data_IF_600431257391
#
_entry.id   IF_600431257391
#
_cell.length_a   1.000
_cell.length_b   1.000
_cell.length_c   1.000
_cell.angle_alpha   90.00
_cell.angle_beta   90.00
_cell.angle_gamma   90.00
#
_symmetry.space_group_name_H-M   'P 1'
#
loop_
_entity.id
_entity.type
_entity.pdbx_description
1 polymer ?
#
# COMPACT_ATOMS: atom_id res chain seq x y z
N UNK A 1 1.01 18.95 -33.13
CA UNK A 1 -0.58 18.77 -32.84
C UNK A 1 -0.95 17.58 -32.62
N UNK A 2 -0.96 17.49 -30.79
CA UNK A 2 -1.54 15.71 -30.26
C UNK A 2 -3.12 16.25 -30.19
N UNK A 3 -3.85 15.43 -31.26
CA UNK A 3 -4.87 15.23 -31.49
C UNK A 3 -6.22 14.92 -30.25
N UNK A 4 -7.14 15.94 -29.51
CA UNK A 4 -7.79 16.09 -28.71
C UNK A 4 -8.28 14.30 -28.47
N UNK A 5 -8.85 13.56 -29.26
CA UNK A 5 -9.31 12.53 -29.59
C UNK A 5 -8.52 11.38 -28.57
N UNK A 6 -7.11 11.44 -28.65
CA UNK A 6 -6.26 10.57 -27.56
C UNK A 6 -6.38 10.89 -26.22
N UNK A 7 -6.54 11.84 -26.21
CA UNK A 7 -6.66 12.57 -24.34
C UNK A 7 -7.95 12.51 -23.98
N UNK A 8 -8.91 12.13 -24.43
CA UNK A 8 -10.51 11.98 -24.09
C UNK A 8 -10.15 10.16 -23.74
N UNK A 9 -9.85 9.50 -24.77
CA UNK A 9 -9.67 8.56 -24.83
C UNK A 9 -8.98 7.91 -23.31
N UNK A 10 -7.82 8.24 -23.29
CA UNK A 10 -6.70 7.95 -22.15
C UNK A 10 -7.78 8.23 -20.62
N UNK A 11 -8.58 9.58 -20.71
CA UNK A 11 -9.18 9.68 -19.98
C UNK A 11 -10.32 8.87 -19.43
N UNK A 12 -10.61 8.31 -20.29
CA UNK A 12 -12.14 7.88 -20.25
C UNK A 12 -11.41 6.34 -19.90
N UNK A 13 -10.20 5.81 -20.25
CA UNK A 13 -9.52 4.79 -19.90
C UNK A 13 -9.43 4.04 -18.51
N UNK A 14 -8.62 5.51 -17.98
CA UNK A 14 -8.40 5.55 -16.56
C UNK A 14 -9.86 5.63 -15.69
N UNK A 15 -10.73 6.27 -16.11
CA UNK A 15 -11.81 6.05 -15.35
C UNK A 15 -12.60 4.73 -15.40
N UNK A 16 -12.47 4.04 -16.45
CA UNK A 16 -13.27 2.63 -16.24
C UNK A 16 -12.19 1.86 -16.05
N UNK A 17 -11.44 1.80 -15.52
CA UNK A 17 -10.31 1.17 -15.15
C UNK A 17 -10.37 1.26 -13.15
N UNK A 18 -10.21 2.57 -13.23
CA UNK A 18 -11.05 2.78 -11.60
C UNK A 18 -12.36 2.62 -11.09
N UNK A 19 -13.11 2.59 -11.96
CA UNK A 19 -14.60 1.75 -11.85
C UNK A 19 -14.75 0.22 -11.29
N UNK A 20 -13.57 -0.50 -12.29
CA UNK A 20 -13.34 -1.45 -12.54
C UNK A 20 -12.78 -2.32 -10.95
N UNK A 21 -11.22 -1.16 -10.60
CA UNK A 21 -10.74 -1.73 -9.38
C UNK A 21 -11.70 -1.57 -8.14
N UNK A 22 -12.89 -0.74 -8.17
CA UNK A 22 -13.63 -0.65 -7.07
C UNK A 22 -14.57 -2.28 -7.15
N UNK A 23 -15.17 -2.20 -8.55
CA UNK A 23 -16.24 -3.65 -8.61
C UNK A 23 -15.54 -4.66 -8.02
N UNK A 24 -14.03 -4.92 -7.94
CA UNK A 24 -13.29 -6.29 -7.49
C UNK A 24 -13.39 -6.39 -6.17
N UNK A 25 -13.34 -5.09 -5.81
CA UNK A 25 -12.79 -4.99 -4.46
C UNK A 25 -13.81 -5.47 -3.31
N UNK A 26 -13.62 -6.28 -2.12
CA UNK A 26 -14.11 -7.36 -1.24
C UNK A 26 -15.02 -6.13 -0.66
N UNK A 27 -16.16 -6.08 -0.25
CA UNK A 27 -17.10 -5.01 0.44
C UNK A 27 -17.46 -5.50 2.02
N UNK A 28 -16.95 -6.64 2.36
CA UNK A 28 -17.14 -7.44 3.35
C UNK A 28 -16.19 -8.48 3.82
N UNK A 29 -16.16 -8.37 5.49
CA UNK A 29 -14.80 -9.27 5.95
C UNK A 29 -14.99 -10.84 5.26
N UNK A 30 -16.38 -11.40 4.80
CA UNK A 30 -16.10 -12.57 4.40
C UNK A 30 -15.56 -13.00 3.19
N UNK A 31 -15.66 -11.59 2.40
CA UNK A 31 -15.27 -11.88 1.44
C UNK A 31 -13.66 -11.54 1.12
N UNK A 32 -13.03 -11.01 2.29
CA UNK A 32 -11.85 -10.35 2.26
C UNK A 32 -10.65 -11.47 2.48
N UNK A 33 -9.82 -11.66 1.56
CA UNK A 33 -8.43 -12.79 1.37
C UNK A 33 -7.66 -12.53 2.03
N UNK A 34 -6.97 -13.35 2.79
CA UNK A 34 -5.39 -13.06 3.11
C UNK A 34 -5.48 -12.51 4.85
N UNK A 35 -4.47 -11.87 4.93
CA UNK A 35 -4.64 -11.09 6.37
C UNK A 35 -5.26 -11.97 7.62
N UNK A 36 -4.89 -13.08 7.80
CA UNK A 36 -5.61 -13.83 8.95
C UNK A 36 -5.58 -13.21 10.23
N UNK A 37 -4.51 -12.75 10.93
CA UNK A 37 -4.65 -12.18 11.94
C UNK A 37 -5.66 -10.54 12.48
N UNK A 38 -5.33 -10.05 11.11
CA UNK A 38 -6.17 -8.71 10.77
C UNK A 38 -7.35 -9.16 10.75
N UNK A 39 -7.81 -9.89 10.00
CA UNK A 39 -9.34 -10.52 9.43
C UNK A 39 -9.80 -10.64 11.48
N UNK A 40 -9.36 -11.60 11.55
CA UNK A 40 -9.42 -12.35 13.04
C UNK A 40 -9.69 -10.57 14.04
N UNK A 41 -8.62 -10.52 14.13
CA UNK A 41 -9.23 -9.00 14.95
C UNK A 41 -9.96 -8.40 14.72
N UNK A 42 -10.56 -7.71 13.25
CA UNK A 42 -11.42 -6.76 13.04
C UNK A 42 -12.73 -7.01 13.32
N UNK A 43 -12.78 -8.44 12.80
CA UNK A 43 -14.22 -9.54 12.97
C UNK A 43 -14.03 -9.08 14.65
N UNK A 44 -13.50 -9.61 15.27
CA UNK A 44 -13.81 -9.07 17.19
C UNK A 44 -14.40 -8.10 17.28
N UNK A 45 -13.46 -7.01 16.87
CA UNK A 45 -13.80 -5.70 17.31
C UNK A 45 -14.81 -5.22 17.02
N UNK A 46 -15.43 -5.19 15.61
CA UNK A 46 -16.38 -4.96 14.97
C UNK A 46 -17.70 -5.53 15.77
N UNK A 47 -17.91 -6.50 15.46
CA UNK A 47 -18.65 -7.39 16.10
C UNK A 47 -18.80 -6.82 17.79
N UNK A 48 -18.15 -6.50 18.68
CA UNK A 48 -18.14 -5.45 19.91
C UNK A 48 -18.30 -4.46 19.64
N UNK A 49 -18.20 -3.55 19.20
CA UNK A 49 -18.50 -2.11 18.73
C UNK A 49 -19.80 -1.98 18.61
N UNK A 50 -20.47 -2.79 17.56
CA UNK A 50 -21.72 -3.33 17.21
C UNK A 50 -22.67 -3.57 18.36
N UNK A 51 -21.99 -4.58 19.10
CA UNK A 51 -23.08 -5.26 19.94
C UNK A 51 -23.62 -4.02 21.25
N UNK A 52 -22.27 -3.43 21.63
CA UNK A 52 -22.33 -2.19 22.25
C UNK A 52 -23.07 -0.78 21.93
N UNK A 53 -23.24 -0.98 20.70
CA UNK A 53 -24.00 0.30 19.91
C UNK A 53 -22.69 1.96 20.02
N UNK A 54 -21.49 0.86 19.85
CA UNK A 54 -20.67 2.22 20.01
C UNK A 54 -20.04 2.13 18.47
N UNK A 55 -19.28 3.24 18.19
CA UNK A 55 -18.34 3.54 17.22
C UNK A 55 -17.20 2.98 17.55
N UNK A 56 -16.39 2.51 16.37
CA UNK A 56 -15.49 1.88 16.32
C UNK A 56 -14.22 2.61 16.93
N UNK A 57 -13.17 1.91 17.35
CA UNK A 57 -12.16 2.96 18.20
C UNK A 57 -11.13 3.30 16.98
N UNK A 58 -10.51 3.94 17.09
CA UNK A 58 -9.42 4.92 15.77
C UNK A 58 -9.02 3.95 15.70
N UNK A 59 -8.71 3.14 14.47
CA UNK A 59 -8.29 2.42 13.64
C UNK A 59 -6.70 2.94 12.31
N UNK A 60 -5.77 2.84 13.11
CA UNK A 60 -3.96 2.93 11.94
C UNK A 60 -3.60 1.48 11.13
N UNK A 61 -4.07 1.51 9.80
CA UNK A 61 -3.41 0.43 9.19
C UNK A 61 -2.32 1.16 8.25
N UNK A 62 -1.45 -0.11 8.50
CA UNK A 62 -0.30 0.54 7.38
C UNK A 62 0.71 -0.61 7.29
N UNK A 63 1.48 -0.29 6.29
CA UNK A 63 1.84 -1.17 5.42
C UNK A 63 2.37 -0.93 4.18
N UNK A 64 3.61 -1.44 2.92
CA UNK A 64 3.39 -1.32 1.98
C UNK A 64 2.05 -0.72 1.14
N UNK A 65 2.82 0.16 -0.07
CA UNK A 65 1.75 0.27 -1.12
C UNK A 65 0.95 -0.55 -1.97
N UNK A 66 -0.15 -0.83 -2.09
CA UNK A 66 -1.25 -1.72 -2.68
C UNK A 66 -1.72 -3.03 -1.88
N UNK A 67 -2.01 -2.86 -0.83
CA UNK A 67 -1.87 -4.08 0.26
C UNK A 67 -3.40 -3.93 0.49
N UNK A 68 -4.55 -2.61 0.06
CA UNK A 68 -5.59 -2.89 0.60
C UNK A 68 -6.07 -1.83 1.65
N UNK A 69 -5.37 -1.27 2.10
CA UNK A 69 -5.61 -0.31 3.34
C UNK A 69 -7.07 0.25 3.14
N UNK A 70 -7.29 0.81 2.05
CA UNK A 70 -8.67 1.84 1.64
C UNK A 70 -9.93 0.62 1.58
N UNK A 71 -9.72 -0.57 1.32
CA UNK A 71 -9.99 -1.77 0.96
C UNK A 71 -10.32 -1.51 2.17
N UNK A 72 -9.66 -1.91 3.63
CA UNK A 72 -10.05 -2.61 4.69
C UNK A 72 -11.06 -1.66 5.34
N UNK A 73 -10.24 0.11 4.86
CA UNK A 73 -11.28 1.12 5.20
C UNK A 73 -13.04 1.08 5.42
N UNK A 74 -13.19 0.43 3.89
CA UNK A 74 -14.52 0.38 3.23
C UNK A 74 -14.96 -0.66 4.19
N UNK A 75 -14.52 -1.89 4.18
CA UNK A 75 -14.69 -2.85 4.87
C UNK A 75 -15.41 -2.37 6.32
N UNK A 76 -14.81 -1.62 7.27
CA UNK A 76 -15.23 -1.15 8.23
C UNK A 76 -16.41 -0.61 8.21
N UNK A 77 -16.30 0.41 6.91
CA UNK A 77 -17.54 1.23 6.98
C UNK A 77 -18.93 0.27 7.11
N UNK A 78 -18.59 -0.52 6.03
CA UNK A 78 -19.71 -1.36 5.65
C UNK A 78 -20.16 -2.55 6.86
N UNK A 79 -18.83 -3.09 7.48
CA UNK A 79 -19.49 -3.82 8.20
C UNK A 79 -20.12 -3.15 9.60
N UNK A 80 -19.66 -2.01 10.03
CA UNK A 80 -20.36 -1.30 11.21
C UNK A 80 -21.78 -1.02 10.50
N UNK A 81 -22.17 -0.71 9.53
CA UNK A 81 -23.21 -0.14 8.83
C UNK A 81 -23.60 1.08 8.91
N UNK A 82 -22.21 1.90 8.64
CA UNK A 82 -22.00 3.33 8.65
C UNK A 82 -21.49 3.88 7.24
N UNK A 83 -21.55 5.54 6.85
CA UNK A 83 -21.11 6.03 5.88
C UNK A 83 -19.32 6.19 5.99
N UNK A 84 -18.64 6.43 4.95
CA UNK A 84 -17.28 6.52 4.76
C UNK A 84 -16.89 7.88 3.97
N UNK A 85 -16.31 8.49 4.76
CA UNK A 85 -15.65 10.27 4.24
C UNK A 85 -14.32 9.88 4.12
N UNK A 86 -13.81 10.00 2.92
CA UNK A 86 -12.16 9.72 2.68
C UNK A 86 -11.87 11.40 1.99
N UNK A 87 -10.58 11.09 2.49
CA UNK A 87 -9.48 11.86 2.24
C UNK A 87 -8.12 11.51 2.84
N UNK A 88 -7.19 12.64 2.05
CA UNK A 88 -5.97 12.58 2.95
C UNK A 88 -4.98 13.49 3.12
N UNK A 89 -3.63 13.16 4.12
CA UNK A 89 -2.80 13.85 4.31
C UNK A 89 -2.80 14.94 3.52
N UNK A 90 -2.25 14.72 2.07
CA UNK A 90 -1.93 16.63 1.31
C UNK A 90 -3.01 17.19 1.19
N UNK A 91 -4.26 16.32 1.26
CA UNK A 91 -5.70 17.49 0.66
C UNK A 91 -5.69 18.19 1.64
N UNK A 92 -5.53 17.87 3.27
CA UNK A 92 -6.17 18.74 4.46
C UNK A 92 -4.94 19.57 4.54
N UNK A 93 -4.77 20.35 4.19
CA UNK A 93 -3.72 21.92 4.22
C UNK A 93 -4.02 22.76 5.27
N UNK A 94 -5.03 23.12 5.76
CA UNK A 94 -5.72 23.60 6.64
C UNK A 94 -6.33 23.25 7.62
N UNK A 95 -6.40 23.62 8.76
CA UNK A 95 -7.66 23.49 9.36
C UNK A 95 -8.85 23.17 9.39
N UNK A 96 -9.56 24.18 8.81
CA UNK A 96 -10.50 24.51 8.24
C UNK A 96 -11.17 23.76 7.14
N UNK A 97 -9.89 22.95 6.75
CA UNK A 97 -10.23 21.91 5.71
C UNK A 97 -10.40 20.26 6.47
N UNK A 98 -9.89 19.97 7.78
CA UNK A 98 -10.43 18.93 8.36
C UNK A 98 -11.75 19.03 9.18
N UNK A 99 -11.65 20.45 9.92
CA UNK A 99 -13.42 21.02 10.44
C UNK A 99 -14.54 20.80 9.76
N UNK A 100 -14.49 20.87 8.32
CA UNK A 100 -15.38 21.09 7.76
C UNK A 100 -15.88 19.70 7.14
N UNK A 101 -14.69 18.46 6.96
CA UNK A 101 -15.11 16.88 6.79
C UNK A 101 -16.13 16.60 8.39
N UNK A 102 -15.00 17.10 9.35
CA UNK A 102 -15.44 16.68 10.61
C UNK A 102 -16.86 16.82 11.21
N UNK A 103 -17.47 17.91 10.69
CA UNK A 103 -18.76 18.36 11.14
C UNK A 103 -19.97 18.06 10.25
N UNK A 104 -19.36 17.33 8.80
CA UNK A 104 -20.68 16.79 7.88
C UNK A 104 -20.35 15.25 8.41
N UNK A 105 -19.54 14.80 9.22
CA UNK A 105 -20.02 13.00 10.24
C UNK A 105 -21.40 13.10 10.51
N UNK A 106 -21.69 12.11 10.92
CA UNK A 106 -23.31 11.55 11.16
C UNK A 106 -22.53 10.34 12.66
N UNK A 107 -23.27 9.86 13.62
CA UNK A 107 -22.88 9.27 14.96
C UNK A 107 -22.56 8.06 14.30
N UNK A 108 -21.22 7.14 14.62
CA UNK A 108 -20.55 6.11 14.12
C UNK A 108 -19.62 6.36 12.94
N UNK A 109 -20.09 7.36 11.65
CA UNK A 109 -19.17 7.35 10.60
C UNK A 109 -17.95 7.50 10.61
N UNK A 110 -17.59 6.57 9.46
CA UNK A 110 -16.18 6.86 9.50
C UNK A 110 -15.83 7.89 8.91
N UNK A 111 -14.05 8.55 8.99
CA UNK A 111 -13.76 9.31 8.39
C UNK A 111 -12.32 8.64 7.61
N UNK A 112 -11.65 8.35 6.48
CA UNK A 112 -10.78 7.56 6.43
C UNK A 112 -9.40 8.65 5.71
N UNK A 113 -8.11 8.97 6.28
CA UNK A 113 -6.99 9.92 6.05
C UNK A 113 -6.17 8.69 5.59
N UNK A 114 -6.07 8.94 3.91
CA UNK A 114 -4.71 7.88 3.72
C UNK A 114 -3.58 9.11 3.50
N UNK A 115 -2.27 8.90 3.52
CA UNK A 115 -1.21 9.30 3.95
C UNK A 115 -1.15 10.28 5.27
N UNK A 116 -1.50 9.48 6.13
CA UNK A 116 -1.54 10.44 7.43
C UNK A 116 -0.81 10.93 8.06
N UNK A 117 0.92 10.26 7.46
CA UNK A 117 1.30 10.73 8.14
C UNK A 117 2.40 12.56 6.97
N UNK A 118 1.30 12.30 6.31
CA UNK A 118 1.88 13.72 5.54
C UNK A 118 0.68 15.01 6.16
N UNK A 119 -0.02 14.42 6.99
CA UNK A 119 -0.70 16.00 7.98
C UNK A 119 0.32 16.82 8.24
N UNK A 120 0.08 18.28 8.32
CA UNK A 120 0.41 19.19 8.87
C UNK A 120 0.38 19.54 10.24
N UNK A 121 1.41 20.42 10.83
CA UNK A 121 0.96 19.79 12.64
C UNK A 121 0.15 20.89 13.06
N UNK A 122 -0.16 21.68 12.53
CA UNK A 122 -1.48 22.75 12.55
C UNK A 122 -2.70 21.76 12.94
N UNK A 123 -2.83 21.02 11.36
CA UNK A 123 -4.16 20.41 11.07
C UNK A 123 -4.08 18.73 12.15
N UNK A 124 -2.74 18.38 12.59
CA UNK A 124 -2.79 17.31 13.41
C UNK A 124 -3.20 17.81 14.87
N UNK A 125 -2.76 19.14 15.45
CA UNK A 125 -3.51 19.69 16.39
C UNK A 125 -4.73 19.92 16.64
N UNK A 126 -5.63 19.92 15.40
CA UNK A 126 -6.60 20.02 15.63
C UNK A 126 -7.88 18.64 15.62
N UNK A 127 -6.82 17.73 14.94
CA UNK A 127 -7.15 16.84 15.52
C UNK A 127 -7.34 15.98 16.73
N UNK A 128 -6.65 16.18 17.09
CA UNK A 128 -6.01 15.30 18.96
C UNK A 128 -7.13 15.50 19.53
N UNK A 129 -8.27 16.43 19.59
CA UNK A 129 -9.28 16.92 20.63
C UNK A 129 -10.33 16.32 19.73
N UNK A 130 -10.35 16.13 18.72
CA UNK A 130 -11.63 15.51 17.92
C UNK A 130 -11.68 14.22 18.15
N UNK A 131 -10.16 13.08 17.72
CA UNK A 131 -9.95 11.95 18.40
C UNK A 131 -10.52 11.66 20.04
N UNK A 132 -9.94 12.72 20.82
CA UNK A 132 -9.79 11.93 22.11
C UNK A 132 -11.49 12.36 23.23
N UNK A 133 -12.30 13.66 22.55
CA UNK A 133 -13.32 14.16 23.47
C UNK A 133 -14.13 14.43 21.80
N UNK A 134 -14.18 14.03 20.59
CA UNK A 134 -15.10 14.64 20.25
C UNK A 134 -15.59 15.74 20.03
N UNK A 135 -14.69 16.64 20.32
CA UNK A 135 -14.13 18.13 19.70
C UNK A 135 -13.88 19.06 19.10
N UNK A 136 -14.15 19.86 18.54
CA UNK A 136 -13.26 20.73 17.57
C UNK A 136 -13.43 22.05 18.10
N UNK A 137 -11.98 22.26 18.36
CA UNK A 137 -11.61 23.44 18.91
C UNK A 137 -11.51 24.59 17.90
N UNK A 138 -12.28 25.54 17.52
CA UNK A 138 -12.90 26.60 16.21
C UNK A 138 -12.04 28.11 17.02
N UNK A 139 -11.61 29.01 15.96
CA UNK A 139 -11.03 30.34 16.59
C UNK A 139 -11.79 31.01 15.61
N UNK A 140 -12.75 32.06 16.41
CA UNK A 140 -13.36 33.08 15.37
C UNK A 140 -13.03 34.18 15.92
N UNK A 141 -12.46 35.17 14.87
CA UNK A 141 -11.94 36.77 14.73
C UNK A 141 -10.76 36.34 14.27
N UNK A 142 -10.49 37.67 15.14
CA UNK A 142 -8.41 37.96 14.53
C UNK A 142 -7.81 39.22 15.47
N UNK A 143 -6.81 38.50 15.76
CA UNK A 143 -5.83 39.52 16.64
C UNK A 143 -6.06 38.91 18.06
N UNK A 144 -5.80 39.90 18.73
CA UNK A 144 -6.20 40.04 20.22
C UNK A 144 -7.78 39.66 20.88
N UNK A 145 -8.59 40.05 19.90
CA UNK A 145 -10.03 39.46 20.64
C UNK A 145 -10.23 38.13 19.90
N UNK A 146 -9.47 37.14 19.15
CA UNK A 146 -9.86 36.22 18.82
C UNK A 146 -10.31 35.21 20.05
N UNK A 147 -11.46 34.67 19.53
CA UNK A 147 -12.10 33.98 21.32
C UNK A 147 -12.08 32.11 20.43
N UNK A 148 -11.45 30.95 20.86
CA UNK A 148 -11.98 29.69 20.95
C UNK A 148 -13.14 29.55 21.25
N UNK A 149 -13.84 28.24 20.20
CA UNK A 149 -15.20 28.19 20.73
C UNK A 149 -15.13 26.38 20.62
N UNK A 150 -15.78 25.67 21.27
CA UNK A 150 -15.89 24.21 21.44
C UNK A 150 -16.63 23.84 20.91
N UNK A 151 -16.66 22.94 20.10
CA UNK A 151 -18.24 22.47 19.34
C UNK A 151 -17.78 20.62 19.88
N UNK A 152 -18.67 20.48 19.57
CA UNK A 152 -19.41 18.76 20.01
C UNK A 152 -19.41 17.89 18.97
N UNK A 153 -18.77 17.44 18.51
CA UNK A 153 -19.16 16.29 17.37
C UNK A 153 -19.71 14.72 17.72
N UNK A 154 -20.32 14.01 17.10
CA UNK A 154 -20.94 13.37 17.15
C UNK A 154 -19.83 11.87 17.16
N UNK A 155 -19.95 10.71 17.82
CA UNK A 155 -18.50 9.93 17.94
C UNK A 155 -18.65 9.37 16.84
N UNK A 156 -17.71 9.26 16.35
CA UNK A 156 -17.27 8.64 15.01
C UNK A 156 -15.71 8.35 14.79
N UNK A 157 -15.54 7.45 13.89
CA UNK A 157 -13.81 6.50 14.02
C UNK A 157 -13.42 7.29 12.43
N UNK A 158 -11.98 7.12 13.18
CA UNK A 158 -10.59 7.85 12.55
C UNK A 158 -9.93 6.57 12.11
N UNK A 159 -10.25 6.11 10.88
CA UNK A 159 -9.10 5.22 9.56
C UNK A 159 -8.23 5.98 9.12
N UNK A 160 -7.37 5.85 10.04
CA UNK A 160 -5.38 6.24 9.29
C UNK A 160 -4.88 5.55 8.23
N UNK A 161 -4.69 5.72 7.51
CA UNK A 161 -3.37 4.99 6.67
C UNK A 161 -2.23 5.50 6.49
N UNK A 162 -0.93 4.49 6.43
CA UNK A 162 0.21 5.05 5.80
C UNK A 162 1.02 3.78 5.43
N UNK A 163 1.82 4.13 4.39
CA UNK A 163 3.09 3.12 4.14
C UNK A 163 3.82 2.79 5.14
N UNK A 164 4.14 3.58 6.37
CA UNK A 164 5.30 4.18 7.39
C UNK A 164 5.03 4.75 8.93
N UNK A 165 4.33 3.28 9.26
CA UNK A 165 3.56 3.82 10.49
C UNK A 165 4.53 4.70 11.79
N UNK A 166 6.09 4.31 11.35
CA UNK A 166 7.23 5.15 11.97
C UNK A 166 7.55 6.55 11.72
N UNK A 167 6.58 6.96 10.64
CA UNK A 167 6.82 8.52 10.00
C UNK A 167 5.46 9.71 10.90
N UNK A 168 4.41 8.94 11.37
CA UNK A 168 3.57 9.47 12.22
C UNK A 168 4.35 9.81 13.50
N UNK A 169 3.95 10.85 14.05
CA UNK A 169 4.29 11.48 15.64
C UNK A 169 4.10 10.67 16.39
N UNK A 170 4.61 10.22 17.36
CA UNK A 170 4.45 9.51 18.67
C UNK A 170 2.23 10.46 19.51
N UNK A 171 2.47 11.76 19.67
CA UNK A 171 1.12 11.75 19.77
C UNK A 171 0.08 11.49 18.93
N UNK A 172 0.04 11.70 17.96
CA UNK A 172 -0.95 10.99 16.65
C UNK A 172 -1.18 9.53 16.61
N UNK A 173 0.21 8.64 16.76
CA UNK A 173 0.25 7.13 16.99
C UNK A 173 -0.74 6.40 18.24
N UNK A 174 -0.09 7.36 19.29
CA UNK A 174 -0.71 6.96 20.68
C UNK A 174 -2.30 6.99 20.90
N UNK A 175 -2.90 7.95 19.95
CA UNK A 175 -4.62 7.95 19.67
C UNK A 175 -4.97 6.86 18.86
N UNK A 176 -4.76 5.97 18.21
CA UNK A 176 -5.28 4.61 17.94
C UNK A 176 -5.68 3.78 18.70
N UNK A 177 -6.85 3.46 19.14
CA UNK A 177 -6.59 1.99 19.80
C UNK A 177 -6.47 0.95 19.50
N UNK A 178 -6.20 0.89 17.67
CA UNK A 178 -6.10 -0.22 17.30
C UNK A 178 -5.65 -0.33 16.08
N UNK A 179 -4.43 -0.92 15.85
CA UNK A 179 -3.21 -0.70 14.94
C UNK A 179 -3.11 -1.71 14.29
N UNK A 180 -3.48 -1.95 12.62
CA UNK A 180 -3.38 -3.51 11.87
C UNK A 180 -2.22 -3.13 11.05
N UNK A 181 -1.43 -3.61 10.80
CA UNK A 181 -0.43 -3.94 10.16
C UNK A 181 -0.44 -5.37 8.98
N UNK A 182 -0.47 -4.59 7.64
CA UNK A 182 -0.68 -5.25 6.32
C UNK A 182 0.54 -5.80 6.27
N UNK A 183 0.53 -7.33 5.90
CA UNK A 183 1.55 -7.74 4.84
C UNK A 183 1.45 -8.42 3.82
N UNK A 184 2.50 -8.59 2.80
CA UNK A 184 2.82 -9.00 1.40
C UNK A 184 1.81 -9.99 1.62
N UNK A 185 1.16 -10.80 0.29
CA UNK A 185 0.16 -11.74 0.60
C UNK A 185 1.06 -12.76 -0.54
N UNK A 186 0.86 -14.21 0.33
CA UNK A 186 1.63 -15.42 -0.79
C UNK A 186 1.01 -15.30 -2.02
N UNK A 187 1.02 -16.37 -2.23
CA UNK A 187 0.81 -16.41 -3.78
C UNK A 187 -0.45 -17.44 -3.67
N UNK A 188 -0.65 -18.22 -2.79
CA UNK A 188 -2.30 -19.21 -2.59
C UNK A 188 -2.96 -17.64 -2.53
N UNK A 189 -2.74 -17.35 -1.79
CA UNK A 189 -3.92 -16.30 -1.58
C UNK A 189 -4.51 -14.91 -3.01
N UNK A 190 -3.28 -14.60 -3.01
CA UNK A 190 -3.18 -13.89 -4.42
C UNK A 190 -3.46 -14.47 -5.41
N UNK A 191 -3.32 -15.81 -5.85
CA UNK A 191 -4.40 -16.65 -6.62
C UNK A 191 -6.04 -16.90 -6.67
N UNK A 192 -6.35 -16.77 -5.18
CA UNK A 192 -7.74 -16.93 -4.85
C UNK A 192 -7.92 -15.39 -5.16
N UNK A 193 -7.45 -14.81 -4.96
CA UNK A 193 -7.81 -13.05 -5.64
C UNK A 193 -8.29 -12.45 -6.86
N UNK A 194 -7.17 -13.05 -7.98
CA UNK A 194 -6.82 -13.32 -9.15
C UNK A 194 -8.86 -13.68 -9.64
N UNK A 195 -8.60 -14.87 -8.99
CA UNK A 195 -9.76 -15.95 -9.46
C UNK A 195 -11.02 -15.45 -9.09
N UNK A 196 -11.28 -14.67 -7.83
CA UNK A 196 -12.61 -14.26 -7.96
C UNK A 196 -12.51 -12.89 -8.67
N UNK A 197 -11.92 -12.03 -8.83
CA UNK A 197 -11.65 -10.91 -9.31
C UNK A 197 -11.96 -11.35 -11.19
N UNK A 198 -11.34 -12.33 -11.59
CA UNK A 198 -11.67 -12.76 -12.96
C UNK A 198 -13.04 -13.08 -13.14
N UNK A 199 -13.83 -13.72 -11.92
CA UNK A 199 -15.05 -14.10 -11.62
C UNK A 199 -15.85 -13.09 -12.12
N UNK A 200 -15.85 -11.90 -11.20
CA UNK A 200 -16.28 -10.82 -11.25
C UNK A 200 -16.63 -9.83 -12.70
N UNK A 201 -15.11 -10.15 -13.67
CA UNK A 201 -15.09 -9.39 -14.74
C UNK A 201 -15.29 -10.19 -15.64
N UNK A 202 -15.99 -11.75 -15.21
CA UNK A 202 -16.71 -12.69 -16.22
C UNK A 202 -15.77 -13.33 -17.40
N UNK A 203 -14.38 -13.52 -16.36
CA UNK A 203 -13.51 -13.86 -17.56
C UNK A 203 -13.37 -15.82 -17.14
N UNK A 204 -12.81 -16.32 -18.28
CA UNK A 204 -12.46 -17.66 -17.36
C UNK A 204 -11.17 -17.48 -17.87
N UNK A 205 -10.63 -18.05 -16.88
CA UNK A 205 -9.16 -18.20 -15.86
C UNK A 205 -9.12 -19.85 -15.68
N UNK A 206 -8.12 -20.38 -16.15
CA UNK A 206 -7.72 -22.22 -15.26
C UNK A 206 -6.86 -21.40 -13.86
N UNK A 207 -7.16 -22.48 -13.30
CA UNK A 207 -6.15 -22.10 -11.61
C UNK A 207 -4.56 -22.15 -12.09
N UNK A 208 -3.81 -22.50 -13.09
CA UNK A 208 -2.29 -22.24 -13.63
C UNK A 208 -2.35 -21.12 -14.29
N UNK A 209 -3.52 -20.43 -14.72
CA UNK A 209 -3.36 -19.06 -15.08
C UNK A 209 -3.10 -18.35 -13.74
N UNK A 210 -4.15 -18.14 -13.06
CA UNK A 210 -4.49 -17.73 -12.10
C UNK A 210 -3.05 -17.50 -11.42
N UNK A 211 -2.46 -18.69 -10.58
CA UNK A 211 -1.38 -18.58 -10.20
C UNK A 211 -0.06 -18.26 -10.94
N UNK A 212 0.15 -18.33 -12.40
CA UNK A 212 1.15 -18.08 -12.47
C UNK A 212 1.31 -16.13 -12.97
N UNK A 213 -0.09 -15.48 -12.63
CA UNK A 213 -0.43 -13.96 -12.43
C UNK A 213 0.04 -13.44 -10.90
N UNK A 214 -0.89 -14.69 -10.04
CA UNK A 214 -0.73 -14.31 -8.72
C UNK A 214 1.22 -14.49 -8.39
N UNK A 215 2.01 -15.29 -8.53
CA UNK A 215 3.37 -15.36 -8.30
C UNK A 215 4.26 -14.16 -9.13
N UNK A 216 4.13 -13.61 -10.08
CA UNK A 216 5.09 -12.13 -10.15
C UNK A 216 3.76 -10.73 -10.14
N UNK A 217 2.86 -10.97 -9.15
CA UNK A 217 2.26 -10.02 -8.25
C UNK A 217 2.96 -9.16 -7.44
N UNK A 218 4.18 -9.59 -6.92
CA UNK A 218 4.80 -9.17 -5.88
C UNK A 218 4.23 -8.70 -4.41
N UNK A 219 3.28 -9.87 -4.57
CA UNK A 219 2.47 -9.96 -3.20
C UNK A 219 1.38 -8.98 -2.88
N UNK A 220 0.95 -8.53 -4.15
CA UNK A 220 0.28 -7.41 -3.78
C UNK A 220 -1.17 -7.36 -4.78
N UNK A 221 -2.60 -7.18 -3.99
CA UNK A 221 -3.03 -7.49 -4.84
C UNK A 221 -3.86 -6.44 -5.73
N UNK A 222 -3.26 -5.23 -5.72
CA UNK A 222 -3.64 -3.79 -6.90
C UNK A 222 -2.61 -4.80 -7.83
N UNK A 223 -1.15 -4.83 -7.65
CA UNK A 223 -0.63 -5.77 -8.94
C UNK A 223 -1.26 -6.73 -9.32
N UNK A 224 -1.66 -7.64 -9.02
CA UNK A 224 -2.41 -8.93 -9.14
C UNK A 224 -3.45 -8.20 -10.18
N UNK A 225 -4.48 -7.87 -9.72
CA UNK A 225 -5.57 -7.12 -10.31
C UNK A 225 -5.14 -6.17 -11.71
N UNK A 226 -4.03 -5.59 -11.50
CA UNK A 226 -3.43 -4.69 -12.68
C UNK A 226 -3.16 -5.45 -14.16
N UNK A 227 -2.23 -6.78 -13.69
CA UNK A 227 -1.69 -8.21 -14.53
C UNK A 227 -2.75 -8.38 -14.60
N UNK A 228 -3.85 -9.09 -14.17
CA UNK A 228 -5.15 -9.96 -14.63
C UNK A 228 -5.39 -8.79 -15.67
N UNK A 229 -5.82 -7.42 -15.60
CA UNK A 229 -6.34 -6.97 -17.05
C UNK A 229 -5.48 -7.19 -17.89
N UNK A 230 -4.47 -6.86 -17.78
CA UNK A 230 -3.57 -6.78 -18.92
C UNK A 230 -3.36 -7.95 -19.74
N UNK A 231 -3.44 -9.17 -18.94
CA UNK A 231 -3.71 -11.03 -19.09
C UNK A 231 -4.45 -10.81 -20.41
N UNK A 232 -5.99 -10.36 -19.81
CA UNK A 232 -7.19 -10.43 -20.38
C UNK A 232 -7.32 -9.48 -21.85
N UNK A 233 -6.52 -8.35 -22.20
CA UNK A 233 -6.13 -7.83 -22.81
C UNK A 233 -5.39 -8.89 -24.35
N UNK A 234 -4.40 -9.52 -23.25
CA UNK A 234 -3.87 -10.29 -24.59
C UNK A 234 -4.42 -11.27 -24.94
N UNK A 235 -5.08 -11.86 -23.52
CA UNK A 235 -5.86 -13.15 -24.24
C UNK A 235 -7.24 -12.90 -24.98
N UNK A 236 -7.78 -11.91 -25.19
CA UNK A 236 -9.07 -11.13 -26.14
C UNK A 236 -8.15 -10.93 -27.72
N UNK A 237 -7.59 -10.51 -27.62
CA UNK A 237 -6.50 -10.12 -28.74
C UNK A 237 -5.45 -11.02 -29.77
N UNK A 238 -4.90 -12.24 -29.20
CA UNK A 238 -3.94 -12.59 -29.34
C UNK A 238 -4.66 -14.52 -28.81
N UNK A 239 -5.46 -14.16 -28.31
CA UNK A 239 -5.63 -15.92 -27.67
C UNK A 239 -7.51 -16.22 -28.28
N UNK A 240 -8.00 -16.92 -27.32
CA UNK A 240 -9.62 -17.15 -27.10
C UNK A 240 -10.57 -16.63 -26.45
N UNK A 241 -9.84 -15.85 -25.57
CA UNK A 241 -10.50 -15.19 -24.04
C UNK A 241 -10.56 -15.59 -23.38
N UNK A 242 -9.71 -16.93 -23.29
CA UNK A 242 -9.24 -17.65 -21.97
C UNK A 242 -7.96 -17.45 -21.18
N UNK A 243 -7.78 -17.34 -20.20
CA UNK A 243 -6.54 -17.41 -19.39
C UNK A 243 -6.31 -18.76 -18.80
N UNK A 244 -5.39 -19.16 -19.83
CA UNK A 244 -4.64 -20.54 -19.73
C UNK A 244 -3.01 -19.95 -18.53
N UNK A 245 -2.24 -20.90 -18.21
CA UNK A 245 -0.88 -20.51 -17.92
C UNK A 245 -0.02 -19.99 -19.40
N UNK A 246 -0.44 -20.50 -19.92
CA UNK A 246 0.63 -20.33 -21.37
C UNK A 246 0.50 -18.70 -21.97
N UNK A 247 -0.91 -18.51 -21.89
CA UNK A 247 -1.59 -17.04 -22.15
C UNK A 247 -0.87 -16.09 -20.86
N UNK A 248 -1.04 -16.45 -19.53
CA UNK A 248 -0.48 -15.70 -18.83
C UNK A 248 0.87 -15.35 -18.98
N UNK A 249 1.48 -16.56 -19.30
CA UNK A 249 2.94 -16.16 -19.16
C UNK A 249 3.72 -15.55 -20.43
N UNK A 250 2.66 -15.78 -21.56
CA UNK A 250 3.22 -14.66 -22.82
C UNK A 250 2.62 -13.48 -22.50
N UNK A 251 1.47 -13.12 -22.08
CA UNK A 251 1.24 -11.76 -21.57
C UNK A 251 2.30 -10.82 -20.64
N UNK A 252 2.55 -11.97 -19.25
CA UNK A 252 3.73 -11.20 -18.71
C UNK A 252 4.64 -10.95 -19.13
N UNK A 253 5.55 -12.00 -20.26
CA UNK A 253 6.21 -11.74 -20.32
C UNK A 253 6.98 -10.75 -21.18
N UNK A 254 5.72 -10.55 -22.29
CA UNK A 254 5.08 -8.98 -23.16
C UNK A 254 5.32 -7.83 -22.15
N UNK A 255 4.58 -7.83 -21.12
CA UNK A 255 5.01 -6.96 -20.26
C UNK A 255 6.25 -6.18 -19.55
N UNK A 256 7.31 -7.14 -19.70
CA UNK A 256 8.78 -6.95 -19.38
C UNK A 256 8.29 -7.54 -17.77
N UNK A 257 7.19 -8.35 -17.39
CA UNK A 257 7.66 -8.70 -15.68
C UNK A 257 8.06 -10.25 -15.82
N UNK A 258 9.23 -10.29 -15.11
CA UNK A 258 9.93 -11.70 -15.03
C UNK A 258 9.02 -13.11 -13.59
N UNK A 259 9.66 -13.91 -13.88
CA UNK A 259 9.41 -15.21 -13.68
C UNK A 259 9.14 -14.82 -11.77
N UNK A 260 9.89 -13.67 -11.26
CA UNK A 260 10.38 -13.30 -9.83
C UNK A 260 9.18 -12.19 -9.80
N UNK A 261 8.48 -11.54 -10.86
CA UNK A 261 7.45 -10.46 -10.50
C UNK A 261 8.00 -9.41 -11.01
N UNK A 262 9.55 -9.20 -11.25
CA UNK A 262 10.56 -8.06 -10.98
C UNK A 262 10.01 -7.35 -12.59
N UNK A 263 9.76 -5.68 -12.05
CA UNK A 263 10.05 -5.33 -13.68
C UNK A 263 11.31 -4.51 -14.19
N UNK A 264 11.16 -3.27 -14.88
CA UNK A 264 12.12 -2.94 -15.14
C UNK A 264 12.92 -2.34 -13.98
N UNK A 265 12.01 -1.65 -13.52
CA UNK A 265 12.88 -1.04 -12.35
C UNK A 265 13.66 -1.56 -11.16
N UNK A 266 13.09 -2.87 -10.67
CA UNK A 266 13.70 -3.61 -10.02
C UNK A 266 14.66 -3.81 -10.76
N UNK A 267 15.05 -4.48 -11.65
CA UNK A 267 16.17 -5.19 -12.30
C UNK A 267 17.04 -4.53 -12.16
N UNK A 268 16.77 -3.60 -12.98
CA UNK A 268 17.42 -1.84 -12.68
C UNK A 268 18.20 -1.62 -11.50
N UNK A 269 17.60 -1.57 -10.48
CA UNK A 269 17.94 -1.36 -9.10
C UNK A 269 19.10 -2.30 -8.46
N UNK A 270 18.72 -3.57 -8.85
CA UNK A 270 19.73 -4.21 -8.66
C UNK A 270 20.60 -4.67 -9.54
N UNK A 271 20.36 -3.96 -10.65
CA UNK A 271 22.19 -4.22 -11.04
C UNK A 271 22.77 -3.11 -11.12
N UNK A 272 22.14 -1.91 -10.84
CA UNK A 272 22.81 -0.95 -10.63
C UNK A 272 23.34 -1.19 -9.12
N UNK A 273 22.92 -1.38 -8.10
CA UNK A 273 23.86 -2.15 -7.15
C UNK A 273 24.90 -3.10 -7.76
N UNK A 274 24.78 -3.74 -8.38
CA UNK A 274 25.46 -4.49 -8.55
C UNK A 274 26.55 -4.33 -9.64
N UNK A 275 26.58 -3.35 -10.61
CA UNK A 275 27.58 -2.97 -11.61
C UNK A 275 28.13 -1.54 -10.94
N UNK A 276 27.71 -0.98 -10.58
CA UNK A 276 28.27 0.73 -10.06
C UNK A 276 28.51 0.78 -8.78
N UNK A 277 28.54 -0.37 -8.26
CA UNK A 277 28.43 -0.11 -6.34
C UNK A 277 29.09 -1.47 -5.96
N UNK A 278 29.49 -2.08 -6.89
CA UNK A 278 30.11 -3.43 -6.46
C UNK A 278 29.15 -4.67 -5.71
N UNK A 279 27.90 -4.15 -5.70
CA UNK A 279 26.64 -5.10 -4.83
C UNK A 279 26.44 -4.08 -3.24
N UNK A 280 27.47 -2.87 -3.04
CA UNK A 280 27.27 -1.97 -1.94
C UNK A 280 27.93 -2.40 -1.17
N UNK A 281 28.08 -1.39 0.31
CA UNK A 281 26.97 -0.63 0.67
C UNK A 281 26.81 0.60 0.06
N UNK A 282 25.25 1.03 -0.31
CA UNK A 282 25.44 2.42 -1.44
C UNK A 282 24.28 3.14 -0.44
N UNK A 283 24.40 3.96 -0.10
CA UNK A 283 23.24 4.98 0.46
C UNK A 283 22.01 5.32 -0.62
N UNK A 284 21.45 5.60 0.30
CA UNK A 284 20.03 5.78 -0.55
C UNK A 284 19.75 6.76 -2.20
N UNK A 285 20.72 8.32 -1.36
CA UNK A 285 21.08 9.17 -2.61
C UNK A 285 21.51 9.07 -3.79
N UNK A 286 22.67 8.19 -3.56
CA UNK A 286 23.42 7.52 -4.31
C UNK A 286 22.47 6.77 -5.34
N UNK A 287 21.81 6.26 -4.91
CA UNK A 287 20.78 5.33 -5.66
C UNK A 287 20.27 5.46 -6.56
N UNK A 288 19.52 6.66 -5.80
CA UNK A 288 18.34 7.44 -6.33
C UNK A 288 19.13 8.60 -7.53
N UNK A 289 20.00 9.08 -7.56
CA UNK A 289 20.54 9.88 -8.12
C UNK A 289 21.00 8.82 -9.39
N UNK A 290 21.46 7.72 -8.98
CA UNK A 290 21.81 6.82 -10.68
C UNK A 290 21.05 5.99 -11.57
N UNK A 291 19.49 6.26 -10.66
CA UNK A 291 18.27 5.63 -11.31
C UNK A 291 17.33 6.61 -11.30
N UNK A 292 17.41 7.97 -11.22
CA UNK A 292 16.84 8.92 -11.95
C UNK A 292 15.57 9.07 -11.52
N UNK A 293 15.86 8.65 -10.27
CA UNK A 293 14.53 8.53 -9.20
C UNK A 293 14.06 8.55 -8.03
N UNK A 294 12.91 9.41 -7.79
CA UNK A 294 12.69 9.94 -6.15
C UNK A 294 13.50 8.68 -5.37
N UNK A 295 13.50 9.62 -4.69
CA UNK A 295 14.15 8.36 -2.76
C UNK A 295 13.05 7.45 -2.40
N UNK A 296 11.92 8.16 -2.38
CA UNK A 296 10.42 7.62 -1.70
C UNK A 296 10.13 6.65 -2.49
N UNK A 297 10.32 6.26 -4.06
CA UNK A 297 9.86 5.40 -4.86
C UNK A 297 11.01 4.15 -4.16
N UNK A 298 11.88 4.10 -4.49
CA UNK A 298 13.22 3.35 -3.56
C UNK A 298 12.49 3.07 -2.41
N UNK A 299 12.38 3.54 -1.70
CA UNK A 299 12.22 3.16 -0.26
C UNK A 299 10.72 2.51 0.16
N UNK A 300 9.70 2.83 -0.59
CA UNK A 300 8.23 2.49 -0.64
C UNK A 300 7.97 1.99 -1.43
N UNK A 301 8.26 1.68 -2.53
CA UNK A 301 7.96 0.96 -3.67
C UNK A 301 8.39 -0.52 -4.00
N UNK A 302 10.04 -0.16 -4.07
CA UNK A 302 10.64 -1.20 -4.66
C UNK A 302 11.37 -1.99 -3.52
N UNK A 303 12.56 -1.32 -2.27
CA UNK A 303 12.75 -1.87 -1.56
C UNK A 303 12.17 -3.21 -0.77
N UNK A 304 10.78 -2.71 -0.26
CA UNK A 304 10.09 -3.73 1.00
C UNK A 304 9.98 -4.99 0.46
N UNK A 305 9.34 -4.68 -1.09
CA UNK A 305 8.93 -6.32 -1.75
C UNK A 305 10.72 -7.30 -1.84
N UNK A 306 11.41 -6.46 -2.40
CA UNK A 306 13.23 -6.91 -2.56
C UNK A 306 13.68 -7.79 -1.23
N UNK A 307 13.43 -6.41 -0.24
CA UNK A 307 13.75 -6.59 0.98
C UNK A 307 13.56 -8.29 1.92
N UNK A 308 11.71 -7.85 1.45
CA UNK A 308 11.24 -9.30 2.39
C UNK A 308 11.41 -10.57 1.31
N UNK A 309 12.16 -10.26 -0.17
CA UNK A 309 12.52 -11.45 -0.57
C UNK A 309 13.78 -12.29 -0.24
N UNK A 310 14.62 -11.48 0.11
CA UNK A 310 15.95 -11.23 0.39
C UNK A 310 16.78 -11.27 -0.57
N UNK A 311 16.76 -10.10 -1.49
CA UNK A 311 17.45 -9.40 -2.64
C UNK A 311 18.43 -8.82 -2.13
N UNK A 312 17.69 -7.71 -0.95
CA UNK A 312 18.89 -6.55 -0.93
C UNK A 312 18.21 -6.57 1.10
N UNK A 313 19.51 -6.42 1.14
CA UNK A 313 19.28 -5.73 2.92
C UNK A 313 19.97 -4.31 2.93
N UNK A 314 19.27 -3.63 4.00
CA UNK A 314 19.65 -2.70 4.86
C UNK A 314 20.92 -2.57 6.23
N UNK A 315 21.91 -2.24 5.89
CA UNK A 315 22.92 -1.86 6.72
C UNK A 315 22.80 -0.44 7.43
N UNK A 316 23.58 -0.19 8.61
CA UNK A 316 24.18 1.22 9.00
C UNK A 316 24.86 1.97 8.07
N UNK A 317 25.63 1.05 6.91
CA UNK A 317 26.46 2.06 5.59
C UNK A 317 25.63 2.12 4.66
N UNK A 318 24.35 1.35 4.40
CA UNK A 318 23.67 1.51 3.12
C UNK A 318 22.82 0.04 2.45
N UNK A 319 22.37 0.39 1.63
CA UNK A 319 22.05 -1.03 0.86
C UNK A 319 22.99 -1.77 0.24
N UNK A 320 22.93 -3.35 0.62
CA UNK A 320 23.70 -4.03 0.16
C UNK A 320 22.90 -5.23 -0.32
N UNK A 321 23.11 -5.54 -2.01
CA UNK A 321 22.81 -7.02 -2.78
C UNK A 321 23.21 -8.16 -1.83
N UNK A 322 21.91 -9.11 -2.01
CA UNK A 322 22.66 -10.46 -1.45
C UNK A 322 23.03 -11.24 -2.82
N UNK A 323 23.40 -12.57 -2.51
CA UNK A 323 23.35 -13.51 -3.17
C UNK A 323 22.22 -14.22 -4.19
N UNK A 324 21.23 -13.77 -3.43
CA UNK A 324 19.65 -14.17 -4.69
C UNK A 324 19.69 -13.05 -6.07
N UNK A 325 20.39 -11.77 -5.44
CA UNK A 325 20.18 -11.17 -6.78
C UNK A 325 21.45 -11.59 -7.77
N UNK A 326 22.29 -11.83 -7.49
CA UNK A 326 23.31 -12.43 -8.31
C UNK A 326 22.77 -13.71 -8.71
N UNK A 327 22.35 -14.75 -8.31
CA UNK A 327 21.67 -15.49 -8.96
C UNK A 327 20.56 -15.52 -10.10
N UNK A 328 19.52 -14.48 -9.69
CA UNK A 328 18.79 -14.32 -10.09
C UNK A 328 18.66 -13.71 -11.96
N UNK A 329 20.63 -13.00 -11.83
CA UNK A 329 20.83 -12.58 -12.80
C UNK A 329 21.71 -13.13 -13.81
N UNK A 330 22.16 -14.56 -13.25
CA UNK A 330 22.87 -15.71 -13.72
C UNK A 330 24.41 -15.15 -13.34
N UNK A 331 24.64 -14.56 -12.63
CA UNK A 331 26.28 -13.76 -12.37
C UNK A 331 26.91 -14.46 -11.07
N UNK A 332 28.30 -14.37 -11.30
CA UNK A 332 29.20 -15.49 -10.26
C UNK A 332 28.91 -14.50 -8.99
N UNK A 333 28.60 -14.89 -7.49
CA UNK A 333 28.64 -14.84 -6.55
C UNK A 333 30.23 -13.99 -5.98
N UNK A 334 30.27 -12.76 -4.94
CA UNK A 334 31.69 -12.58 -5.25
C UNK A 334 32.23 -13.00 -3.90
N UNK A 335 33.37 -13.61 -3.66
CA UNK A 335 34.22 -14.02 -2.71
C UNK A 335 33.42 -13.51 -1.35
N UNK A 336 32.85 -12.48 -1.18
CA UNK A 336 32.21 -11.93 -0.04
C UNK A 336 30.92 -12.49 0.47
N UNK A 337 30.40 -13.20 -0.45
CA UNK A 337 29.08 -13.56 -0.47
C UNK A 337 28.71 -14.92 -0.45
N UNK A 338 29.92 -15.58 -0.66
CA UNK A 338 29.98 -17.13 -0.82
C UNK A 338 29.64 -18.00 0.66
N UNK A 339 29.18 -19.09 0.45
CA UNK A 339 29.31 -20.23 1.27
C UNK A 339 29.74 -20.32 2.57
N UNK A 340 29.65 -20.07 3.78
CA UNK A 340 30.50 -20.10 5.10
C UNK A 340 30.97 -18.84 5.48
N UNK A 341 31.22 -18.25 4.94
CA UNK A 341 31.07 -16.21 4.87
C UNK A 341 29.83 -15.83 6.09
N UNK A 342 30.09 -16.12 7.17
CA UNK A 342 29.28 -15.17 8.39
C UNK A 342 29.38 -13.70 8.16
N UNK A 343 28.74 -12.74 7.60
CA UNK A 343 29.17 -11.36 7.44
C UNK A 343 28.61 -10.97 9.43
N UNK A 344 30.02 -11.08 10.04
CA UNK A 344 29.94 -10.51 11.36
C UNK A 344 30.03 -9.19 11.06
N UNK A 345 28.50 -8.75 10.83
CA UNK A 345 27.97 -7.34 10.93
C UNK A 345 28.72 -6.15 12.16
N UNK A 346 28.99 -6.89 13.12
CA UNK A 346 29.12 -6.26 14.33
C UNK A 346 30.94 -6.58 14.93
N UNK A 347 31.45 -6.74 13.54
CA UNK A 347 32.95 -6.57 14.56
C UNK A 347 33.35 -5.04 14.06
N UNK A 348 32.67 -4.10 15.56
CA UNK A 348 33.85 -3.13 15.74
C UNK A 348 35.55 -3.74 15.63
N UNK A 349 36.44 -2.90 14.56
CA UNK A 349 37.62 -3.20 14.61
C UNK A 349 38.14 -1.90 15.41
N UNK A 350 37.46 -1.81 16.84
CA UNK A 350 38.71 -1.05 17.49
C UNK A 350 40.57 -1.85 18.13
N UNK A 351 41.35 -1.11 17.34
CA UNK A 351 42.85 -2.05 17.74
C UNK A 351 43.42 -0.87 16.97
N UNK A 352 44.56 -0.02 17.77
CA UNK A 352 45.21 0.58 17.70
C UNK A 352 45.01 1.94 16.77
#
# INVERSE_FOLDING_TARGET
MIEPDRLISAVSGRERDEQLDRAIRPLKLADYIGQPSVREQMELFIHAARGRQEALDHTLIFGPPGLGKTTLANIIAQEMGVSIKSTSGPVLERPGDLAALLTNLEAGDVLFVDEIHRLSPIVEEVLYPAMEDFQLDIMIGEGPAARSIKLDLPPFTLVGATTRAGMLTNPLRDRFGIVQRLEFYNVEDLATIVSRSAGILGLEIEPQGAAEIAKRARGTPRIANRLLRRVRDFAEVRGQGDITRVIADKALNLLDVDERGFDXLDRRLLLTMIDKFDGGPVGIDNLAAALSEERHTIEDVLEPYLIQQGYIMRTPRGRVVTRHAYLHFGLNIPKRLGPGVTTDLFTSEDGN
#
